data_IF_749202934338
#
_entry.id   IF_749202934338
#
_cell.length_a   1.000
_cell.length_b   1.000
_cell.length_c   1.000
_cell.angle_alpha   90.00
_cell.angle_beta   90.00
_cell.angle_gamma   90.00
#
_symmetry.space_group_name_H-M   'P 1'
#
loop_
_entity.id
_entity.type
_entity.pdbx_description
1 polymer ?
#
# COMPACT_ATOMS: atom_id res chain seq x y z
N UNK A 1 -1.31 6.09 1.59
CA UNK A 1 -0.83 7.82 0.49
C UNK A 1 -0.80 8.53 1.68
N UNK A 2 0.32 9.47 0.87
CA UNK A 2 0.82 10.94 0.97
C UNK A 2 0.62 11.57 0.24
N UNK A 3 0.57 12.89 0.74
CA UNK A 3 0.62 14.03 -0.51
C UNK A 3 1.71 15.13 0.62
N UNK A 4 3.14 15.29 -0.15
CA UNK A 4 3.46 16.51 0.41
C UNK A 4 4.49 17.16 -0.79
N UNK A 5 4.54 18.51 -0.38
CA UNK A 5 5.49 19.44 -1.23
C UNK A 5 5.15 19.39 -2.87
N UNK A 6 3.97 19.08 -2.91
CA UNK A 6 3.06 19.33 -4.22
C UNK A 6 3.27 17.95 -4.91
N UNK A 7 3.93 16.95 -4.50
CA UNK A 7 3.37 15.77 -4.72
C UNK A 7 2.49 14.48 -4.25
N UNK A 8 1.62 13.74 -4.73
CA UNK A 8 1.07 12.35 -4.36
C UNK A 8 1.44 11.29 -4.23
N UNK A 9 1.96 10.84 -3.04
CA UNK A 9 2.46 9.50 -3.62
C UNK A 9 1.81 8.20 -2.71
N UNK A 10 2.06 7.04 -3.94
CA UNK A 10 1.89 5.71 -2.61
C UNK A 10 2.97 4.89 -2.38
N UNK A 11 3.38 4.97 -1.71
CA UNK A 11 4.36 4.01 -0.58
C UNK A 11 3.58 2.66 0.16
N UNK A 12 4.77 1.75 -0.15
CA UNK A 12 4.22 0.82 0.55
C UNK A 12 5.68 0.09 1.16
N UNK A 13 5.31 -0.08 2.47
CA UNK A 13 7.06 -0.18 3.48
C UNK A 13 6.87 -2.10 3.49
N UNK A 14 7.73 -2.31 2.71
CA UNK A 14 8.07 -4.31 2.79
C UNK A 14 8.44 -4.31 4.59
N UNK A 15 7.90 -4.62 5.62
CA UNK A 15 8.73 -4.75 6.93
C UNK A 15 9.85 -4.02 7.51
N UNK A 16 9.83 -2.61 6.81
CA UNK A 16 11.49 -1.59 6.83
C UNK A 16 12.12 -2.15 6.24
N UNK A 17 12.16 -3.11 5.33
CA UNK A 17 13.20 -3.37 3.95
C UNK A 17 13.46 -2.88 3.10
N UNK A 18 14.70 -2.24 2.88
CA UNK A 18 14.65 -1.27 1.42
C UNK A 18 15.25 -1.85 0.43
N UNK A 19 14.62 -1.31 -0.41
CA UNK A 19 14.56 0.14 -0.85
C UNK A 19 12.66 0.53 -0.78
N UNK A 20 11.83 1.51 0.19
CA UNK A 20 10.86 1.36 -0.26
C UNK A 20 10.07 1.68 -1.38
N UNK A 21 9.07 1.19 -1.59
CA UNK A 21 8.38 0.78 -3.01
C UNK A 21 7.54 2.04 -3.00
N UNK A 22 7.79 3.11 -4.00
CA UNK A 22 6.91 3.98 -3.94
C UNK A 22 6.12 4.23 -5.36
N UNK A 23 5.21 5.00 -6.08
CA UNK A 23 4.36 5.73 -7.11
C UNK A 23 4.73 6.95 -6.29
N UNK A 24 4.73 7.91 -7.28
CA UNK A 24 4.28 9.27 -7.19
C UNK A 24 3.83 10.28 -8.08
N UNK A 25 3.40 11.36 -8.17
CA UNK A 25 2.81 11.78 -9.48
C UNK A 25 2.64 13.29 -8.48
N UNK A 26 2.22 14.70 -9.83
CA UNK A 26 1.94 15.74 -9.16
C UNK A 26 0.56 16.07 -8.13
N UNK A 27 0.81 16.25 -7.28
CA UNK A 27 -0.50 16.49 -6.47
C UNK A 27 -1.85 17.29 -7.74
N UNK A 28 -2.70 16.71 -7.73
CA UNK A 28 -3.95 17.14 -8.02
C UNK A 28 -4.08 18.99 -8.21
N UNK A 29 -4.35 19.45 -8.72
CA UNK A 29 -5.32 20.83 -8.78
C UNK A 29 -6.47 20.86 -7.81
N UNK A 30 -6.82 22.59 -7.55
CA UNK A 30 -8.43 22.34 -6.90
C UNK A 30 -9.38 21.75 -6.99
N UNK A 31 -9.93 21.25 -6.50
CA UNK A 31 -11.65 20.58 -6.81
C UNK A 31 -11.79 19.27 -6.21
N UNK A 32 -12.27 18.47 -6.85
CA UNK A 32 -12.83 17.03 -6.38
C UNK A 32 -12.28 16.25 -6.92
N UNK A 33 -11.35 15.26 -6.79
CA UNK A 33 -10.94 14.33 -7.29
C UNK A 33 -10.70 13.05 -6.69
N UNK A 34 -10.27 11.71 -7.30
CA UNK A 34 -10.61 10.87 -7.08
C UNK A 34 -8.81 10.08 -7.05
N UNK A 35 -8.51 9.92 -5.95
CA UNK A 35 -7.17 8.84 -6.53
C UNK A 35 -7.17 7.42 -5.76
N UNK A 36 -7.07 6.73 -6.42
CA UNK A 36 -6.96 5.05 -6.27
C UNK A 36 -5.67 4.54 -6.52
N UNK A 37 -5.77 3.49 -5.74
CA UNK A 37 -4.22 2.85 -6.19
C UNK A 37 -4.87 0.88 -7.00
N UNK A 38 -4.48 0.41 -7.49
CA UNK A 38 -4.72 -0.94 -7.97
C UNK A 38 -3.52 -1.89 -8.09
N UNK A 39 -3.82 -2.96 -7.32
CA UNK A 39 -2.62 -4.02 -7.27
C UNK A 39 -3.23 -5.15 -8.22
N UNK A 40 -2.09 -5.24 -9.49
CA UNK A 40 -2.30 -6.38 -10.02
C UNK A 40 -1.52 -7.83 -10.09
N UNK A 41 -2.28 -8.35 -9.13
CA UNK A 41 -1.06 -9.65 -8.74
C UNK A 41 -0.72 -10.64 -9.94
N UNK A 42 0.28 -11.05 -10.23
CA UNK A 42 0.98 -11.53 -11.07
C UNK A 42 1.60 -13.11 -10.58
N UNK A 43 2.27 -13.10 -9.48
CA UNK A 43 2.61 -14.46 -9.26
C UNK A 43 2.96 -14.50 -7.39
N UNK A 44 3.65 -15.79 -6.83
CA UNK A 44 3.99 -15.83 -5.84
C UNK A 44 5.17 -16.19 -6.15
N UNK A 45 6.23 -15.71 -4.90
CA UNK A 45 7.84 -15.99 -5.51
C UNK A 45 8.15 -17.42 -4.20
N UNK A 46 9.20 -17.97 -4.09
CA UNK A 46 9.56 -19.12 -3.52
C UNK A 46 9.45 -18.53 -1.77
N UNK A 47 10.00 -17.20 -1.60
CA UNK A 47 9.94 -16.51 -0.31
C UNK A 47 8.67 -16.02 -0.19
N UNK A 48 7.18 -17.00 -0.46
CA UNK A 48 5.71 -15.80 -0.46
C UNK A 48 5.63 -14.69 -0.53
N UNK A 49 6.81 -13.99 -1.54
CA UNK A 49 6.27 -12.76 -1.52
C UNK A 49 4.84 -12.42 -2.30
N UNK A 50 4.34 -11.57 -2.22
CA UNK A 50 3.59 -11.83 -3.67
C UNK A 50 3.87 -10.60 -4.46
N UNK A 51 4.15 -10.92 -5.89
CA UNK A 51 4.31 -10.20 -6.87
C UNK A 51 3.43 -9.68 -7.75
N UNK A 52 3.97 -8.54 -8.31
CA UNK A 52 2.47 -7.60 -9.12
C UNK A 52 2.67 -6.30 -9.56
N UNK A 53 2.09 -5.90 -10.15
CA UNK A 53 2.18 -4.15 -11.37
C UNK A 53 0.79 -3.44 -9.83
N UNK A 54 1.98 -2.67 -9.33
CA UNK A 54 1.11 -1.33 -8.79
C UNK A 54 0.89 0.13 -9.72
N UNK A 55 -0.22 0.52 -9.88
CA UNK A 55 -0.88 1.33 -10.67
C UNK A 55 -1.50 2.31 -9.33
N UNK A 56 -0.86 3.91 -9.78
CA UNK A 56 -1.77 5.21 -9.53
C UNK A 56 -2.08 5.39 -10.14
N UNK A 57 -3.69 5.79 -9.98
CA UNK A 57 -4.57 6.36 -10.53
C UNK A 57 -5.20 8.05 -9.85
N UNK A 58 -5.39 9.12 -10.93
CA UNK A 58 -6.43 10.43 -10.59
C UNK A 58 -7.17 10.76 -11.66
N UNK A 59 -8.12 10.04 -11.09
CA UNK A 59 -9.77 10.70 -11.94
C UNK A 59 -9.70 9.55 -13.30
N UNK A 60 -9.63 8.63 -12.65
CA UNK A 60 -9.66 6.80 -13.42
C UNK A 60 -8.24 7.62 -14.94
N UNK A 61 -7.23 8.00 -14.79
CA UNK A 61 -6.14 8.30 -15.16
C UNK A 61 -5.24 7.62 -14.65
N UNK A 62 -4.61 6.15 -15.04
CA UNK A 62 -3.29 5.82 -14.75
C UNK A 62 -2.12 7.31 -14.97
N UNK A 63 -1.33 7.14 -13.66
CA UNK A 63 -0.01 8.31 -13.57
C UNK A 63 0.56 7.41 -13.35
N UNK A 64 0.92 6.63 -12.21
CA UNK A 64 2.08 6.15 -12.43
C UNK A 64 1.92 4.30 -12.28
N UNK A 65 2.70 3.49 -12.51
CA UNK A 65 2.83 2.12 -12.46
C UNK A 65 4.39 1.68 -12.20
N UNK A 66 4.48 0.50 -11.58
CA UNK A 66 5.51 0.04 -10.88
C UNK A 66 5.33 -1.40 -10.65
N UNK A 67 5.99 -2.43 -10.76
CA UNK A 67 6.61 -3.55 -10.29
C UNK A 67 6.31 -3.23 -8.83
N UNK A 68 5.71 -4.06 -7.85
CA UNK A 68 6.00 -4.22 -6.37
C UNK A 68 6.30 -6.17 -5.96
N UNK A 69 6.68 -5.62 -4.49
CA UNK A 69 6.41 -7.27 -3.89
C UNK A 69 5.61 -6.61 -2.81
N UNK A 70 4.87 -7.41 -1.94
CA UNK A 70 3.74 -7.59 -0.98
C UNK A 70 4.50 -8.22 -0.13
N UNK A 71 3.77 -8.42 1.23
CA UNK A 71 3.70 -9.48 1.82
C UNK A 71 2.87 -10.54 1.81
N UNK A 72 2.87 -11.55 1.90
CA UNK A 72 1.35 -12.15 1.97
C UNK A 72 1.09 -12.44 3.34
N UNK A 73 0.29 -12.34 4.04
CA UNK A 73 0.50 -11.92 5.33
C UNK A 73 -0.89 -11.15 6.02
N UNK A 74 -1.17 -12.16 6.96
CA UNK A 74 -2.35 -11.85 8.14
C UNK A 74 -1.80 -10.34 8.48
N UNK A 75 -0.65 -10.32 9.18
CA UNK A 75 -0.03 -9.50 10.22
C UNK A 75 0.26 -8.52 9.96
N UNK A 76 -0.43 -7.38 10.72
CA UNK A 76 0.13 -6.21 10.59
C UNK A 76 0.77 -5.79 11.92
N UNK A 77 1.93 -5.97 11.51
CA UNK A 77 3.17 -5.50 12.76
C UNK A 77 3.26 -4.23 13.78
N UNK A 78 2.25 -3.45 12.75
CA UNK A 78 1.96 -1.64 14.03
C UNK A 78 0.57 -2.46 14.02
N UNK A 79 0.23 -1.82 15.20
CA UNK A 79 -1.04 -2.90 15.66
C UNK A 79 -1.99 -1.75 15.09
N UNK A 80 -1.97 -0.64 14.77
CA UNK A 80 -3.11 0.50 14.55
C UNK A 80 -3.85 0.63 13.38
N UNK A 81 -4.07 -0.62 12.88
CA UNK A 81 -4.71 -0.75 11.92
C UNK A 81 -5.02 0.20 10.94
N UNK A 82 -6.13 0.57 10.23
CA UNK A 82 -6.29 1.35 9.09
C UNK A 82 -6.67 3.19 9.64
N UNK A 83 -5.69 3.97 9.37
CA UNK A 83 -5.83 5.47 9.51
C UNK A 83 -5.95 6.50 8.30
N UNK A 84 -7.08 6.86 8.41
CA UNK A 84 -7.58 8.32 7.73
C UNK A 84 -7.36 9.61 7.89
N UNK A 85 -6.59 10.16 7.20
CA UNK A 85 -6.46 11.59 7.19
C UNK A 85 -4.95 11.77 8.75
N UNK A 86 -4.46 10.91 9.36
CA UNK A 86 -3.25 11.31 9.54
C UNK A 86 -2.34 9.83 9.72
N UNK A 87 -1.18 9.97 10.29
CA UNK A 87 -0.67 8.70 10.60
C UNK A 87 -0.14 9.20 12.34
N UNK A 88 -0.38 8.32 13.24
CA UNK A 88 -0.30 8.68 14.47
C UNK A 88 0.79 7.61 15.06
N UNK A 89 0.78 6.90 14.46
CA UNK A 89 1.81 5.81 15.10
C UNK A 89 3.32 6.17 14.50
N UNK A 90 4.15 4.36 14.14
CA UNK A 90 4.73 4.61 13.41
C UNK A 90 5.09 4.75 11.95
N UNK A 91 5.99 6.01 11.49
CA UNK A 91 5.38 6.18 10.01
C UNK A 91 6.10 5.34 8.94
N UNK A 92 5.01 4.86 7.91
CA UNK A 92 4.86 4.04 6.96
C UNK A 92 6.27 4.03 6.28
N UNK A 93 6.76 5.71 5.84
CA UNK A 93 8.03 5.81 5.12
C UNK A 93 9.11 7.04 6.11
N UNK A 94 9.86 7.14 5.84
CA UNK A 94 10.93 8.21 5.83
C UNK A 94 10.80 9.49 5.55
N UNK A 95 10.20 9.42 4.69
CA UNK A 95 9.63 10.72 4.32
C UNK A 95 8.72 11.82 5.14
N UNK A 96 8.53 11.32 6.30
CA UNK A 96 7.75 12.22 7.38
C UNK A 96 7.65 11.99 8.77
N UNK A 97 7.57 12.66 9.82
CA UNK A 97 7.53 12.18 11.38
C UNK A 97 6.26 11.84 11.56
N UNK A 98 5.69 11.29 12.44
CA UNK A 98 5.14 10.55 13.34
C UNK A 98 3.81 11.97 13.49
N UNK A 99 2.64 11.61 13.75
CA UNK A 99 1.82 12.86 13.67
C UNK A 99 0.99 13.32 12.42
N UNK A 100 1.77 13.33 11.31
CA UNK A 100 1.42 13.58 10.15
C UNK A 100 -0.04 13.79 10.22
N UNK A 101 -0.12 15.02 9.38
CA UNK A 101 -2.07 15.31 9.03
C UNK A 101 -2.23 15.72 7.67
N UNK A 102 -3.17 14.99 7.00
CA UNK A 102 -3.73 15.63 5.75
C UNK A 102 -4.24 17.59 5.99
N UNK A 103 -3.75 17.95 5.78
CA UNK A 103 -3.98 19.73 5.33
C UNK A 103 -4.43 20.21 4.33
N UNK A 104 -4.61 19.09 2.85
CA UNK A 104 -4.52 19.56 1.83
C UNK A 104 -6.08 19.56 1.30
N UNK A 105 -7.57 19.39 1.98
CA UNK A 105 -9.15 19.32 1.68
C UNK A 105 -9.05 18.72 2.50
N UNK A 106 -10.12 18.09 2.32
CA UNK A 106 -11.51 17.20 2.88
C UNK A 106 -11.39 15.97 2.02
N UNK A 107 -11.20 14.78 2.71
CA UNK A 107 -11.34 13.24 2.50
C UNK A 107 -12.99 13.26 2.67
N UNK A 108 -13.39 12.98 1.85
CA UNK A 108 -15.02 12.45 2.00
C UNK A 108 -15.49 11.07 2.21
N UNK A 109 -14.87 9.88 1.24
CA UNK A 109 -14.89 8.71 1.52
C UNK A 109 -13.14 7.80 1.37
N UNK A 110 -13.13 6.67 2.12
CA UNK A 110 -11.93 5.88 1.42
C UNK A 110 -12.97 4.81 1.04
N UNK A 111 -12.66 3.96 -0.25
CA UNK A 111 -13.29 2.71 -0.50
C UNK A 111 -11.72 1.69 -0.48
N UNK A 112 -12.54 0.45 0.33
CA UNK A 112 -11.42 -0.71 -0.39
C UNK A 112 -12.54 -1.62 -0.85
N UNK A 113 -11.37 -2.24 -2.42
CA UNK A 113 -12.08 -3.19 -3.02
C UNK A 113 -10.97 -4.35 -3.00
N UNK A 114 -11.74 -5.35 -3.05
CA UNK A 114 -10.86 -6.42 -2.70
C UNK A 114 -11.36 -7.12 -3.60
N UNK A 115 -10.39 -7.81 -4.38
CA UNK A 115 -10.86 -8.90 -5.19
C UNK A 115 -10.79 -10.29 -4.59
N UNK A 116 -11.70 -11.43 -5.44
CA UNK A 116 -12.32 -12.76 -5.39
C UNK A 116 -10.99 -13.89 -5.68
N UNK A 117 -9.94 -13.11 -5.29
CA UNK A 117 -8.40 -14.08 -4.99
C UNK A 117 -9.02 -15.10 -3.83
N UNK A 118 -9.10 -16.01 -3.78
CA UNK A 118 -9.15 -17.40 -2.93
C UNK A 118 -7.97 -17.34 -2.06
N UNK A 119 -8.83 -16.86 -0.54
CA UNK A 119 -7.75 -16.79 0.54
C UNK A 119 -7.29 -18.26 0.61
N UNK A 120 -5.46 -17.74 0.52
CA UNK A 120 -4.56 -18.94 0.41
C UNK A 120 -4.05 -18.76 2.39
N UNK A 121 -4.39 -20.15 3.42
CA UNK A 121 -4.39 -19.83 4.58
C UNK A 121 -2.76 -20.59 4.64
N UNK A 122 -1.96 -19.45 4.58
CA UNK A 122 -0.19 -19.34 4.28
C UNK A 122 0.44 -20.01 5.58
N UNK A 123 0.29 -19.91 6.54
CA UNK A 123 0.74 -20.93 7.99
C UNK A 123 0.28 -22.30 7.91
N UNK A 124 -0.95 -22.51 7.79
CA UNK A 124 -1.22 -24.04 7.43
C UNK A 124 -0.37 -24.58 6.28
N UNK A 125 0.54 -23.62 5.20
CA UNK A 125 0.71 -24.21 3.92
C UNK A 125 2.19 -24.49 4.55
N UNK A 126 2.90 -23.81 5.19
CA UNK A 126 4.09 -23.58 6.17
C UNK A 126 4.34 -24.74 6.63
N UNK A 127 3.27 -24.41 7.89
CA UNK A 127 3.40 -25.60 9.17
C UNK A 127 3.06 -27.26 8.18
N UNK A 128 2.23 -27.18 7.13
CA UNK A 128 2.33 -28.76 6.58
C UNK A 128 4.09 -28.86 5.50
N UNK A 129 4.50 -27.86 4.97
CA UNK A 129 6.35 -27.94 4.48
C UNK A 129 6.97 -28.27 6.06
N UNK A 130 6.55 -27.59 6.53
CA UNK A 130 8.00 -28.07 7.82
C UNK A 130 7.55 -29.25 8.86
N UNK A 131 6.45 -30.12 8.70
CA UNK A 131 5.93 -31.07 9.27
C UNK A 131 6.32 -32.48 8.26
N UNK A 132 6.43 -31.85 7.16
CA UNK A 132 6.97 -33.02 5.84
C UNK A 132 8.80 -33.46 6.43
N UNK A 133 9.54 -32.36 6.87
CA UNK A 133 11.30 -32.76 7.15
C UNK A 133 11.19 -33.70 8.72
#
# INVERSE_FOLDING_TARGET
>A
MLAKDGQLYFIYNFLGIAPEQKLSCPTPTSGKHVVGVDFAKSSISERLEVLGTMTLYVDDVAVATADFRTQSGHYALAGEGVAVGRDSADPVSAEYSPGFRFSGGRIFKVTYDVGDDAYVDLERRLGAILARD
#
